data_IF_606862896911
#
_entry.id   IF_606862896911
#
_cell.length_a   1.000
_cell.length_b   1.000
_cell.length_c   1.000
_cell.angle_alpha   90.00
_cell.angle_beta   90.00
_cell.angle_gamma   90.00
#
_symmetry.space_group_name_H-M   'P 1'
#
loop_
_entity.id
_entity.type
_entity.pdbx_description
1 polymer ?
#
# COMPACT_ATOMS: atom_id res chain seq x y z
N UNK A 1 -25.14 3.57 -2.62
CA UNK A 1 -24.28 3.43 -3.62
C UNK A 1 -23.50 5.12 -3.84
N UNK A 2 -23.99 5.63 -3.37
CA UNK A 2 -23.15 7.13 -3.61
C UNK A 2 -22.29 7.54 -1.74
N UNK A 3 -22.83 6.85 -0.98
CA UNK A 3 -21.48 7.49 0.41
C UNK A 3 -20.79 6.62 0.32
N UNK A 4 -20.00 5.07 -0.25
CA UNK A 4 -19.33 4.12 -0.11
C UNK A 4 -18.42 4.82 -1.29
N UNK A 5 -18.95 5.33 -2.75
CA UNK A 5 -18.28 5.56 -3.25
C UNK A 5 -17.20 6.98 -3.10
N UNK A 6 -17.97 7.90 -2.40
CA UNK A 6 -17.63 9.17 -1.58
C UNK A 6 -15.91 9.21 -0.66
N UNK A 7 -16.70 7.56 0.57
CA UNK A 7 -15.58 7.20 1.67
C UNK A 7 -14.38 6.81 0.83
N UNK A 8 -14.27 5.77 -1.07
CA UNK A 8 -13.62 5.16 -1.58
C UNK A 8 -12.32 6.57 -1.76
N UNK A 9 -13.25 7.55 -2.43
CA UNK A 9 -12.59 8.67 -3.36
C UNK A 9 -12.04 9.21 -1.76
N UNK A 10 -12.15 9.90 -0.66
CA UNK A 10 -11.54 10.35 0.13
C UNK A 10 -10.33 9.36 0.72
N UNK A 11 -10.41 8.17 0.63
CA UNK A 11 -9.15 7.20 1.13
C UNK A 11 -7.86 7.41 0.09
N UNK A 12 -8.61 7.05 -1.37
CA UNK A 12 -7.83 7.38 -2.22
C UNK A 12 -6.72 8.90 -2.58
N UNK A 13 -7.90 10.10 -2.46
CA UNK A 13 -7.21 11.39 -2.35
C UNK A 13 -6.49 11.57 -1.14
N UNK A 14 -6.39 11.01 0.13
CA UNK A 14 -5.94 11.28 1.01
C UNK A 14 -4.76 10.06 1.62
N UNK A 15 -5.02 8.86 1.54
CA UNK A 15 -4.05 7.88 2.20
C UNK A 15 -3.15 7.09 1.01
N UNK A 16 -4.03 6.79 0.57
CA UNK A 16 -3.45 6.18 -1.05
C UNK A 16 -2.27 6.63 -1.62
N UNK A 17 -2.88 8.38 -2.15
CA UNK A 17 -1.94 9.58 -2.74
C UNK A 17 -0.81 9.58 -1.68
N UNK A 18 -0.62 9.91 -0.29
CA UNK A 18 0.42 9.34 0.22
C UNK A 18 1.33 8.43 0.52
N UNK A 19 0.74 7.34 1.12
CA UNK A 19 1.53 5.87 0.68
C UNK A 19 2.19 5.58 -0.85
N UNK A 20 1.89 5.65 -1.81
CA UNK A 20 1.86 5.46 -3.03
C UNK A 20 3.61 6.58 -3.37
N UNK A 21 3.65 7.58 -2.93
CA UNK A 21 4.11 9.16 -3.11
C UNK A 21 5.32 8.90 -1.73
N UNK A 22 5.35 8.47 -0.69
CA UNK A 22 6.18 8.18 0.37
C UNK A 22 6.65 6.89 0.04
N UNK A 23 5.89 5.58 -0.62
CA UNK A 23 6.49 4.62 -0.59
C UNK A 23 7.30 4.73 -2.27
N UNK A 24 6.90 5.25 -3.04
CA UNK A 24 7.93 5.54 -4.50
C UNK A 24 9.07 6.07 -4.32
N UNK A 25 9.07 7.03 -3.10
CA UNK A 25 10.05 8.28 -2.83
C UNK A 25 11.32 6.63 -1.61
N UNK A 26 10.33 5.59 -1.09
CA UNK A 26 10.90 4.89 0.23
C UNK A 26 11.55 3.51 -0.87
N UNK A 27 11.29 3.04 -2.05
CA UNK A 27 11.57 2.10 -2.94
C UNK A 27 12.37 3.12 -3.93
N UNK A 28 12.71 4.07 -4.09
CA UNK A 28 13.39 4.59 -5.39
C UNK A 28 15.10 5.10 -4.45
N UNK A 29 15.13 5.03 -3.50
CA UNK A 29 16.30 5.20 -2.67
C UNK A 29 16.38 6.81 -3.51
N UNK A 30 17.73 7.13 -2.63
CA UNK A 30 18.13 8.79 -2.75
C UNK A 30 18.24 9.12 -3.90
N UNK A 31 18.98 8.35 -5.00
CA UNK A 31 19.24 8.43 -6.29
C UNK A 31 18.21 8.14 -7.23
N UNK A 32 17.81 8.97 -8.04
CA UNK A 32 16.84 8.81 -8.78
C UNK A 32 17.39 8.55 -10.16
N UNK A 33 16.80 7.42 -10.73
CA UNK A 33 16.89 6.83 -11.99
C UNK A 33 15.34 6.30 -12.36
N UNK A 34 14.87 7.47 -13.17
CA UNK A 34 12.65 6.50 -13.07
C UNK A 34 11.71 6.41 -12.15
N UNK A 35 12.46 6.86 -10.64
CA UNK A 35 11.77 6.17 -9.63
C UNK A 35 11.78 5.45 -8.99
N UNK A 36 13.11 4.41 -9.52
CA UNK A 36 13.15 3.12 -8.94
C UNK A 36 14.94 3.23 -8.43
N UNK A 37 15.50 3.42 -7.32
CA UNK A 37 16.90 3.44 -7.29
C UNK A 37 17.17 2.31 -6.86
N UNK A 38 18.87 1.82 -6.71
CA UNK A 38 19.27 0.68 -6.12
C UNK A 38 19.24 0.61 -4.63
N UNK A 39 18.99 1.26 -3.57
CA UNK A 39 18.89 1.16 -2.39
C UNK A 39 17.37 1.31 -2.13
N UNK A 40 16.53 0.72 -1.56
CA UNK A 40 15.69 1.12 -0.77
C UNK A 40 15.73 1.31 0.34
N UNK A 41 14.81 1.82 0.83
CA UNK A 41 14.82 2.16 2.36
C UNK A 41 13.59 1.56 3.34
N UNK A 42 13.48 0.33 3.65
CA UNK A 42 12.81 -0.31 4.20
C UNK A 42 12.18 0.33 5.42
N UNK A 43 12.75 1.28 6.44
CA UNK A 43 12.23 1.91 7.35
C UNK A 43 11.31 2.84 6.91
N UNK A 44 11.72 3.75 5.81
CA UNK A 44 10.68 4.86 5.54
C UNK A 44 9.64 4.17 4.62
N UNK A 45 9.38 2.91 4.27
CA UNK A 45 8.43 2.34 3.51
C UNK A 45 7.51 2.12 4.81
N UNK A 46 8.05 1.62 6.01
CA UNK A 46 7.14 0.79 6.84
C UNK A 46 6.58 2.11 7.37
N UNK A 47 7.03 2.99 7.01
CA UNK A 47 6.11 4.06 8.29
C UNK A 47 5.14 4.73 7.38
N UNK A 48 5.19 4.57 5.74
CA UNK A 48 4.00 4.75 4.98
C UNK A 48 2.96 3.63 5.32
N UNK A 49 3.21 2.08 5.14
CA UNK A 49 2.74 1.38 5.55
C UNK A 49 1.88 1.25 6.85
N UNK A 50 2.10 1.55 7.66
CA UNK A 50 1.46 1.91 8.88
C UNK A 50 0.45 2.46 8.71
N UNK A 51 0.34 3.84 7.90
CA UNK A 51 -0.91 4.80 7.82
C UNK A 51 -1.53 3.70 6.81
N UNK A 52 -1.31 2.37 5.78
CA UNK A 52 -2.00 2.16 5.49
C UNK A 52 -3.01 0.85 6.04
N UNK A 53 -2.15 0.33 7.09
CA UNK A 53 -2.43 -0.46 8.22
C UNK A 53 -3.69 -0.12 9.51
N UNK A 54 -3.61 1.52 9.88
CA UNK A 54 -4.51 2.08 10.53
C UNK A 54 -5.62 1.78 9.55
N UNK A 55 -6.29 2.01 8.26
CA UNK A 55 -7.11 2.09 7.32
C UNK A 55 -7.42 0.77 7.91
N UNK A 56 -6.78 0.01 7.34
CA UNK A 56 -7.26 -2.07 7.22
C UNK A 56 -8.11 -1.96 8.68
N UNK A 57 -7.24 -1.77 9.62
CA UNK A 57 -7.94 -2.16 11.25
C UNK A 57 -9.15 -1.03 11.67
N UNK A 58 -9.37 -0.10 10.98
CA UNK A 58 -10.42 0.43 11.19
C UNK A 58 -12.08 0.09 9.78
N UNK A 59 -11.48 -0.37 9.05
CA UNK A 59 -12.30 -0.31 7.50
C UNK A 59 -13.26 -1.80 8.12
N UNK A 60 -13.39 -2.13 8.95
CA UNK A 60 -14.47 -3.24 9.56
C UNK A 60 -14.75 -4.53 8.75
N UNK A 61 -13.52 -4.49 7.99
CA UNK A 61 -13.68 -5.45 6.79
C UNK A 61 -12.13 -6.18 6.35
N UNK A 62 -11.93 -7.25 5.29
CA UNK A 62 -10.23 -7.09 4.70
C UNK A 62 -10.02 -6.11 3.65
N UNK A 63 -10.83 -4.76 3.48
CA UNK A 63 -10.55 -3.79 1.99
C UNK A 63 -10.76 -2.95 2.75
N UNK A 64 -9.82 -2.24 2.48
CA UNK A 64 -9.84 -0.16 2.59
C UNK A 64 -10.97 0.59 3.16
N UNK A 65 -12.23 0.10 2.32
CA UNK A 65 -13.43 0.35 2.44
C UNK A 65 -14.36 -0.38 3.45
N UNK A 66 -14.02 -1.58 3.90
CA UNK A 66 -14.83 -2.71 4.57
C UNK A 66 -15.06 -4.01 3.87
N UNK A 67 -15.76 -4.52 3.67
CA UNK A 67 -16.11 -5.53 3.08
C UNK A 67 -15.92 -6.71 1.85
N UNK A 68 -16.28 -5.40 0.84
CA UNK A 68 -16.12 -5.44 -0.45
C UNK A 68 -14.62 -4.39 -1.12
N UNK A 69 -14.48 -4.94 -2.36
CA UNK A 69 -13.27 -4.24 -2.84
C UNK A 69 -13.83 -2.79 -3.43
N UNK A 70 -13.41 -2.04 -2.98
CA UNK A 70 -13.69 -0.88 -3.71
C UNK A 70 -12.41 0.02 -4.85
N UNK A 71 -12.82 0.62 -5.44
CA UNK A 71 -11.87 1.90 -5.79
C UNK A 71 -10.80 1.91 -5.41
N UNK A 72 -10.74 2.07 -4.01
CA UNK A 72 -9.57 2.85 -3.21
C UNK A 72 -8.39 1.24 -3.05
N UNK A 73 -8.92 0.34 -3.18
CA UNK A 73 -7.82 -0.86 -2.81
C UNK A 73 -7.53 -0.94 -4.43
N UNK A 74 -8.23 -1.15 -5.60
CA UNK A 74 -8.27 -1.23 -7.28
C UNK A 74 -7.14 -0.04 -7.31
N UNK A 75 -6.61 0.96 -6.79
CA UNK A 75 -5.69 2.70 -7.18
C UNK A 75 -4.32 2.33 -6.24
N UNK A 76 -5.04 1.53 -4.91
CA UNK A 76 -3.70 1.18 -4.27
C UNK A 76 -3.03 0.22 -4.53
N UNK A 77 -2.95 -0.86 -4.53
CA UNK A 77 -2.99 -2.28 -4.50
C UNK A 77 -2.01 -2.72 -5.55
N UNK A 78 -1.90 -1.97 -6.70
CA UNK A 78 -0.84 -2.20 -7.82
C UNK A 78 1.11 -1.42 -7.41
N UNK A 79 0.74 -0.35 -6.52
CA UNK A 79 1.87 0.35 -5.87
C UNK A 79 2.17 -0.74 -5.06
N UNK A 80 1.41 -0.89 -3.79
CA UNK A 80 2.41 -1.50 -2.79
C UNK A 80 2.21 -3.29 -3.27
N UNK A 81 1.73 -3.99 -4.23
CA UNK A 81 2.50 -4.74 -5.25
C UNK A 81 3.73 -4.43 -5.43
N UNK A 82 4.18 -3.52 -6.49
CA UNK A 82 5.25 -2.60 -6.74
C UNK A 82 6.53 -2.88 -5.90
N UNK A 83 5.72 -2.45 -4.26
CA UNK A 83 6.54 -2.28 -3.33
C UNK A 83 7.24 -2.98 -3.14
N UNK A 84 6.58 -4.48 -2.89
CA UNK A 84 7.28 -5.74 -2.78
C UNK A 84 8.33 -6.02 -3.36
N UNK A 85 7.74 -6.67 -4.89
CA UNK A 85 8.99 -6.45 -5.88
C UNK A 85 10.31 -5.73 -5.84
N UNK A 86 10.16 -4.12 -5.57
CA UNK A 86 11.58 -3.35 -5.55
C UNK A 86 11.92 -4.25 -3.92
N UNK A 87 11.49 -4.46 -3.13
CA UNK A 87 12.13 -4.50 -2.21
C UNK A 87 12.92 -6.17 -2.02
N UNK A 88 12.17 -7.24 -2.45
CA UNK A 88 12.78 -8.16 -3.27
C UNK A 88 13.93 -8.13 -3.85
N UNK A 89 14.38 -7.31 -4.73
CA UNK A 89 15.59 -6.88 -5.18
C UNK A 89 16.69 -6.88 -3.98
N UNK A 90 16.44 -6.28 -2.95
CA UNK A 90 17.08 -5.82 -1.50
C UNK A 90 16.99 -7.12 -0.66
N UNK A 91 15.88 -8.16 -1.26
CA UNK A 91 16.09 -9.46 0.20
C UNK A 91 14.90 -9.35 1.29
N UNK A 92 14.32 -8.19 1.21
CA UNK A 92 12.88 -7.50 1.91
C UNK A 92 11.56 -7.92 1.56
N UNK A 93 11.00 -8.34 2.53
CA UNK A 93 9.31 -8.07 2.25
C UNK A 93 8.56 -7.25 2.90
N UNK A 94 7.36 -6.29 2.79
CA UNK A 94 6.35 -5.95 3.11
C UNK A 94 5.67 -6.68 4.39
N UNK A 95 6.19 -8.13 4.30
CA UNK A 95 5.42 -8.51 5.35
C UNK A 95 6.87 -8.31 6.78
N UNK A 96 7.73 -8.11 6.52
CA UNK A 96 8.85 -8.11 7.21
C UNK A 96 9.14 -6.63 7.70
N UNK A 97 8.11 -5.48 7.26
CA UNK A 97 8.03 -3.96 7.88
C UNK A 97 7.13 -4.00 9.34
N UNK A 98 6.59 -5.04 9.34
CA UNK A 98 5.78 -4.47 10.34
C UNK A 98 3.78 -4.22 10.34
N UNK A 99 3.30 -4.70 9.09
CA UNK A 99 2.08 -4.36 8.52
C UNK A 99 1.62 -5.74 8.07
N UNK A 100 1.11 -6.25 9.13
CA UNK A 100 0.35 -7.84 9.02
C UNK A 100 -0.99 -7.59 8.12
N UNK A 101 -1.79 -6.59 8.63
CA UNK A 101 -2.95 -5.99 7.83
C UNK A 101 -2.82 -6.02 6.33
N UNK A 102 -1.48 -5.48 6.21
CA UNK A 102 -1.43 -4.45 4.48
C UNK A 102 -0.92 -5.93 4.32
N UNK A 103 -0.17 -7.19 4.22
CA UNK A 103 0.17 -8.46 3.90
C UNK A 103 -0.59 -8.90 3.93
N UNK A 104 -1.99 -9.43 4.41
CA UNK A 104 -3.31 -9.89 4.37
C UNK A 104 -3.98 -9.39 3.42
N UNK A 105 -3.98 -8.03 3.39
CA UNK A 105 -4.98 -7.47 2.12
C UNK A 105 -4.19 -7.58 0.77
N UNK A 106 -3.19 -7.42 0.83
CA UNK A 106 -2.30 -7.88 -0.57
C UNK A 106 -3.03 -9.28 -0.84
N UNK A 107 -2.74 -10.30 0.00
CA UNK A 107 -3.31 -11.35 -0.58
C UNK A 107 -4.55 -12.07 -0.67
N UNK A 108 -5.26 -11.45 -0.11
CA UNK A 108 -6.87 -11.28 -0.42
C UNK A 108 -6.90 -10.65 -1.61
N UNK A 109 -6.66 -9.77 -2.26
CA UNK A 109 -6.55 -8.82 -3.27
C UNK A 109 -5.81 -9.57 -4.45
N UNK A 110 -5.09 -10.43 -4.49
CA UNK A 110 -4.15 -11.35 -5.29
C UNK A 110 -5.21 -12.59 -5.53
N UNK A 111 -5.93 -13.58 -4.60
CA UNK A 111 -6.98 -14.20 -4.83
C UNK A 111 -8.30 -13.67 -5.23
N UNK A 112 -8.25 -12.28 -5.72
CA UNK A 112 -9.55 -12.07 -6.19
C UNK A 112 -9.60 -12.51 -7.54
N UNK A 113 -10.74 -13.42 -8.19
CA UNK A 113 -10.82 -13.72 -9.65
C UNK A 113 -11.37 -12.24 -10.37
#
# INVERSE_FOLDING_TARGET
QGKQREVALEVVNSVAAKVVSGGLRAVAGGDRLWGIGPNPNPAALGRELGALEEILAKSGGPYLCGPDVTLADLATYPFVERFEVALGIGGHSVRDLGSPLVWQWMQDMQARD
#
